data_IF_857888964098
#
_entry.id   IF_857888964098
#
_cell.length_a   1.000
_cell.length_b   1.000
_cell.length_c   1.000
_cell.angle_alpha   90.00
_cell.angle_beta   90.00
_cell.angle_gamma   90.00
#
_symmetry.space_group_name_H-M   'P 1'
#
loop_
_entity.id
_entity.type
_entity.pdbx_description
1 polymer ?
#
# COMPACT_ATOMS: atom_id res chain seq x y z
N UNK A 1 -7.57 -6.74 -35.68
CA UNK A 1 -8.66 -7.08 -35.10
C UNK A 1 -7.76 -7.19 -33.47
N UNK A 2 -7.90 -5.62 -32.85
CA UNK A 2 -7.02 -4.96 -31.54
C UNK A 2 -7.98 -4.58 -30.43
N UNK A 3 -8.20 -5.71 -29.39
CA UNK A 3 -9.74 -5.82 -28.58
C UNK A 3 -9.19 -4.45 -27.84
N UNK A 4 -9.96 -3.11 -28.44
CA UNK A 4 -9.62 -1.60 -27.33
C UNK A 4 -10.15 -2.45 -26.02
N UNK A 5 -9.52 -1.87 -24.73
CA UNK A 5 -10.36 -2.51 -23.89
C UNK A 5 -11.38 -1.86 -23.34
N UNK A 6 -12.53 -2.39 -23.01
CA UNK A 6 -13.50 -1.86 -22.37
C UNK A 6 -13.29 -1.21 -20.89
N UNK A 7 -12.86 -0.37 -20.66
CA UNK A 7 -12.65 0.16 -19.22
C UNK A 7 -14.08 1.38 -19.24
N UNK A 8 -14.73 0.80 -19.86
CA UNK A 8 -16.03 2.26 -19.63
C UNK A 8 -17.28 1.46 -19.09
N UNK A 9 -17.48 2.23 -17.82
CA UNK A 9 -18.70 2.44 -17.31
C UNK A 9 -18.97 1.44 -16.20
N UNK A 10 -18.82 1.04 -14.78
CA UNK A 10 -19.91 0.41 -14.38
C UNK A 10 -19.32 1.31 -12.67
N UNK A 11 -20.47 2.62 -13.01
CA UNK A 11 -19.74 3.31 -11.40
C UNK A 11 -20.79 2.80 -10.88
N UNK A 12 -21.71 1.87 -10.84
CA UNK A 12 -22.84 1.44 -9.48
C UNK A 12 -22.14 0.51 -8.68
N UNK A 13 -20.67 0.11 -8.85
CA UNK A 13 -20.06 -0.82 -7.73
C UNK A 13 -19.03 0.00 -6.82
N UNK A 14 -18.52 1.15 -7.52
CA UNK A 14 -17.04 1.77 -6.11
C UNK A 14 -18.10 1.66 -4.43
N UNK A 15 -16.88 1.29 -3.97
CA UNK A 15 -16.96 1.71 -2.37
C UNK A 15 -15.80 2.66 -1.92
N UNK A 16 -16.06 3.14 -1.09
CA UNK A 16 -15.05 3.71 -0.28
C UNK A 16 -13.53 2.74 0.01
N UNK A 17 -12.34 2.68 0.32
CA UNK A 17 -11.54 2.61 0.53
C UNK A 17 -11.60 2.18 1.93
N UNK A 18 -11.12 1.05 2.45
CA UNK A 18 -11.05 0.42 3.56
C UNK A 18 -9.81 0.89 3.99
N UNK A 19 -9.48 2.16 4.91
CA UNK A 19 -8.43 2.97 5.52
C UNK A 19 -8.12 2.70 6.80
N UNK A 20 -6.84 2.11 6.59
CA UNK A 20 -6.69 2.07 8.48
C UNK A 20 -5.22 2.67 8.55
N UNK A 21 -5.35 3.69 9.60
CA UNK A 21 -4.14 4.48 9.57
C UNK A 21 -2.85 4.02 10.85
N UNK A 22 -1.97 3.82 10.70
CA UNK A 22 -1.24 3.49 11.97
C UNK A 22 -0.33 4.16 12.18
N UNK A 23 -0.25 5.02 13.91
CA UNK A 23 0.25 6.46 13.75
C UNK A 23 1.84 6.76 14.64
N UNK A 24 2.73 6.59 14.27
CA UNK A 24 3.64 6.32 14.97
C UNK A 24 4.20 7.95 16.09
N UNK A 25 3.92 7.86 17.01
CA UNK A 25 4.15 9.08 17.99
C UNK A 25 5.04 9.33 18.62
N UNK A 26 6.11 8.15 18.68
CA UNK A 26 7.41 8.03 19.52
C UNK A 26 8.68 7.35 18.96
N UNK A 27 9.83 7.39 18.90
CA UNK A 27 10.90 7.20 18.40
C UNK A 27 11.52 5.66 18.84
N UNK A 28 11.20 5.57 20.35
CA UNK A 28 11.10 4.42 21.31
C UNK A 28 11.07 3.03 21.09
N UNK A 29 10.14 2.82 20.24
CA UNK A 29 9.38 1.80 19.55
C UNK A 29 9.96 1.81 17.97
N UNK A 30 10.62 0.70 17.56
CA UNK A 30 10.38 0.57 16.24
C UNK A 30 9.57 -0.12 15.54
N UNK A 31 8.82 0.28 14.76
CA UNK A 31 6.96 0.06 14.44
C UNK A 31 7.56 -1.05 13.25
N UNK A 32 8.40 -1.39 12.54
CA UNK A 32 8.61 -1.83 11.83
C UNK A 32 9.03 -3.52 11.91
N UNK A 33 9.46 -3.46 13.44
CA UNK A 33 9.22 -5.12 14.22
C UNK A 33 8.21 -5.00 14.75
N UNK A 34 7.09 -4.19 15.17
CA UNK A 34 5.85 -4.70 14.83
C UNK A 34 5.01 -4.68 14.43
N UNK A 35 5.55 -4.08 13.06
CA UNK A 35 4.60 -4.92 11.69
C UNK A 35 5.14 -6.34 11.18
N UNK A 36 6.49 -6.72 11.19
CA UNK A 36 6.85 -8.02 10.53
C UNK A 36 5.91 -8.88 10.87
N UNK A 37 5.35 -9.90 11.91
CA UNK A 37 4.42 -10.43 11.74
C UNK A 37 2.36 -10.21 11.37
N UNK A 38 2.58 -9.35 11.15
CA UNK A 38 1.23 -8.38 10.33
C UNK A 38 1.96 -8.54 8.88
N UNK A 39 2.95 -7.92 8.04
CA UNK A 39 3.28 -8.32 6.55
C UNK A 39 3.47 -9.95 6.57
N UNK A 40 4.38 -10.95 7.63
CA UNK A 40 4.33 -12.44 7.27
C UNK A 40 3.09 -12.91 7.23
N UNK A 41 1.83 -12.39 7.61
CA UNK A 41 0.51 -13.01 8.16
C UNK A 41 -0.03 -12.53 6.41
N UNK A 42 0.01 -11.42 6.10
CA UNK A 42 -0.83 -10.83 4.64
C UNK A 42 0.32 -11.28 3.68
N UNK A 43 1.49 -11.72 3.86
CA UNK A 43 2.24 -12.22 2.70
C UNK A 43 1.57 -13.60 2.36
N UNK A 44 0.75 -14.46 2.91
CA UNK A 44 0.15 -15.72 2.77
C UNK A 44 -0.86 -15.82 2.02
N UNK A 45 -1.85 -14.52 1.61
CA UNK A 45 -3.00 -14.59 1.20
C UNK A 45 -2.60 -14.52 -0.16
N UNK A 46 -3.80 -15.13 -0.95
CA UNK A 46 -3.58 -15.38 -2.42
C UNK A 46 -3.31 -14.04 -3.86
N UNK A 47 -3.44 -13.16 -3.04
CA UNK A 47 -3.64 -12.13 -3.81
C UNK A 47 -2.19 -11.29 -3.49
N UNK A 48 -1.79 -10.52 -4.65
CA UNK A 48 -0.72 -9.55 -3.52
C UNK A 48 -0.40 -8.69 -3.01
N UNK A 49 0.38 -8.88 -2.16
CA UNK A 49 0.68 -7.68 -0.88
C UNK A 49 1.56 -6.78 -1.88
N UNK A 50 1.66 -5.21 -1.79
CA UNK A 50 1.54 -3.90 -2.30
C UNK A 50 2.36 -3.44 -1.10
N UNK A 51 3.73 -3.11 -1.25
CA UNK A 51 4.44 -2.06 -0.13
C UNK A 51 4.80 -0.59 -0.91
N UNK A 52 4.21 0.30 -0.83
CA UNK A 52 5.06 1.49 -1.42
C UNK A 52 5.53 2.60 -0.12
N UNK A 53 6.77 2.63 -0.98
CA UNK A 53 7.78 3.53 -0.73
C UNK A 53 8.39 2.91 0.96
N UNK A 54 8.79 1.50 1.47
CA UNK A 54 8.62 1.08 2.53
C UNK A 54 9.82 1.13 2.62
N UNK A 55 10.06 1.44 3.89
CA UNK A 55 11.68 2.25 4.58
C UNK A 55 12.65 1.44 4.36
N UNK A 56 13.78 1.72 4.03
CA UNK A 56 14.94 1.11 3.35
C UNK A 56 15.76 -0.06 4.63
N UNK A 57 15.06 0.30 5.51
CA UNK A 57 15.40 -1.12 6.74
C UNK A 57 14.57 -2.07 6.49
N UNK A 58 13.41 -2.38 5.87
CA UNK A 58 12.75 -3.42 5.30
C UNK A 58 13.70 -3.78 3.88
N UNK A 59 14.93 -4.07 4.35
CA UNK A 59 15.21 -5.58 3.10
C UNK A 59 14.28 -6.67 2.72
N UNK A 60 14.97 -7.02 1.88
CA UNK A 60 14.29 -8.63 1.46
C UNK A 60 15.03 -9.70 2.19
N UNK A 61 16.03 -9.14 3.09
CA UNK A 61 16.71 -10.41 4.01
C UNK A 61 16.00 -10.39 5.37
N UNK A 62 15.51 -8.88 5.70
CA UNK A 62 14.90 -8.21 7.10
C UNK A 62 12.94 -9.56 6.66
N UNK A 63 12.39 -9.04 5.61
CA UNK A 63 11.55 -9.70 5.23
C UNK A 63 10.94 -11.41 5.50
N UNK A 64 12.07 -11.80 4.54
CA UNK A 64 11.92 -13.09 4.52
C UNK A 64 12.71 -14.38 5.86
N UNK A 65 13.32 -13.13 6.55
CA UNK A 65 13.48 -13.71 8.08
C UNK A 65 12.78 -13.37 8.83
N UNK A 66 11.27 -12.64 8.32
CA UNK A 66 10.32 -12.52 9.49
C UNK A 66 8.92 -13.35 8.99
N UNK A 67 9.48 -14.33 7.74
CA UNK A 67 8.77 -15.28 7.18
C UNK A 67 7.89 -14.68 6.15
N UNK A 68 7.90 -13.44 5.54
CA UNK A 68 7.24 -12.68 4.48
C UNK A 68 7.28 -13.58 3.32
N UNK A 69 6.66 -13.92 2.39
CA UNK A 69 6.25 -14.72 1.07
C UNK A 69 7.15 -13.61 0.32
N UNK A 70 8.57 -13.28 -0.12
CA UNK A 70 9.26 -12.59 -0.96
C UNK A 70 8.04 -13.00 -2.58
N UNK A 71 7.79 -13.79 -3.12
CA UNK A 71 6.62 -14.22 -4.26
C UNK A 71 5.56 -13.78 -4.28
N UNK A 72 4.86 -13.00 -3.17
CA UNK A 72 3.80 -12.43 -2.74
C UNK A 72 3.44 -10.99 -2.87
N UNK A 73 5.39 -10.61 -2.50
CA UNK A 73 5.30 -9.15 -2.57
C UNK A 73 5.27 -8.50 -3.58
N UNK A 74 4.67 -6.96 -3.43
CA UNK A 74 5.01 -6.77 -4.69
C UNK A 74 5.79 -4.57 -4.21
N UNK A 75 6.86 -4.29 -4.10
CA UNK A 75 7.52 -3.51 -3.77
C UNK A 75 7.53 -2.43 -4.60
N UNK A 76 6.61 -1.18 -4.18
CA UNK A 76 6.97 0.13 -5.05
C UNK A 76 7.36 1.56 -4.52
N UNK A 77 8.47 1.89 -5.32
CA UNK A 77 9.07 3.05 -5.25
C UNK A 77 8.69 4.53 -5.96
N UNK A 78 8.32 5.17 -5.57
CA UNK A 78 8.08 6.33 -6.36
C UNK A 78 9.55 7.12 -7.73
N UNK A 79 8.95 7.39 -8.26
CA UNK A 79 9.95 7.63 -9.48
C UNK A 79 9.94 9.26 -9.47
N UNK A 80 10.89 10.08 -10.12
CA UNK A 80 11.19 11.49 -10.15
C UNK A 80 10.12 12.55 -10.98
N UNK A 81 8.96 11.68 -11.31
CA UNK A 81 8.07 12.45 -12.25
C UNK A 81 6.71 12.07 -11.51
N UNK A 82 6.56 11.21 -10.46
CA UNK A 82 5.04 10.78 -10.22
C UNK A 82 5.34 10.69 -8.59
N UNK A 83 4.56 11.54 -7.81
CA UNK A 83 4.03 11.19 -6.36
C UNK A 83 3.70 10.03 -5.43
N UNK A 84 3.93 9.97 -4.20
CA UNK A 84 2.95 8.72 -3.80
C UNK A 84 1.95 8.57 -4.14
N UNK A 85 0.99 9.27 -4.12
CA UNK A 85 -0.74 9.57 -4.52
C UNK A 85 -1.28 9.06 -5.70
N UNK A 86 -0.33 8.92 -6.63
CA UNK A 86 -0.45 8.90 -8.43
C UNK A 86 0.08 7.40 -8.25
N UNK A 87 1.19 6.70 -7.31
CA UNK A 87 1.32 5.44 -7.50
C UNK A 87 0.23 4.31 -6.51
N UNK A 88 0.03 5.32 -5.63
CA UNK A 88 -1.71 4.55 -4.75
C UNK A 88 -3.00 4.13 -5.28
N UNK A 89 -2.92 5.21 -6.48
CA UNK A 89 -4.47 5.33 -7.07
C UNK A 89 -3.71 4.45 -7.93
N UNK A 90 -3.22 4.01 -8.62
CA UNK A 90 -2.82 2.64 -10.02
C UNK A 90 -2.61 1.68 -9.00
N UNK A 91 -2.55 1.41 -8.02
CA UNK A 91 -2.19 0.32 -7.06
C UNK A 91 -3.82 -0.02 -7.01
N UNK A 92 -4.81 0.65 -6.62
CA UNK A 92 -5.99 0.70 -6.23
C UNK A 92 -7.00 0.29 -7.67
N UNK A 93 -6.14 1.16 -8.40
CA UNK A 93 -7.21 0.99 -9.87
C UNK A 93 -6.91 -0.48 -10.36
N UNK A 94 -5.70 -1.06 -10.60
CA UNK A 94 -5.37 -2.21 -10.81
C UNK A 94 -6.26 -3.47 -10.04
N UNK A 95 -6.22 -3.30 -9.14
CA UNK A 95 -7.31 -4.15 -8.28
C UNK A 95 -6.98 -5.57 -8.04
N UNK A 96 -5.49 -5.93 -7.99
CA UNK A 96 -5.35 -7.35 -7.75
C UNK A 96 -4.13 -7.15 -7.05
N UNK A 97 -4.19 -6.24 -6.09
CA UNK A 97 -3.85 -6.58 -4.16
C UNK A 97 -5.02 -7.12 -3.39
N UNK A 98 -4.65 -7.09 -2.35
CA UNK A 98 -5.73 -7.45 -1.52
C UNK A 98 -5.37 -6.71 0.01
N UNK A 99 -4.22 -6.09 -0.33
CA UNK A 99 -3.53 -5.05 0.86
C UNK A 99 -2.80 -4.50 -0.06
N UNK A 100 -2.73 -2.67 0.53
CA UNK A 100 -1.69 -1.25 0.24
C UNK A 100 -1.04 -1.13 1.49
N UNK A 101 -0.20 -1.32 1.61
CA UNK A 101 0.62 -0.83 2.73
C UNK A 101 1.49 0.39 1.84
N UNK A 102 0.72 1.85 2.53
CA UNK A 102 1.75 3.09 1.95
C UNK A 102 2.24 3.58 3.34
N UNK A 103 3.93 4.01 2.99
CA UNK A 103 4.42 4.88 4.04
C UNK A 103 4.65 5.97 3.85
N UNK A 104 4.11 6.85 4.75
CA UNK A 104 3.96 7.69 4.22
C UNK A 104 5.27 8.25 5.37
N UNK A 105 6.52 8.87 4.72
CA UNK A 105 7.82 9.02 4.79
C UNK A 105 8.01 10.65 5.35
N UNK A 106 7.37 11.66 3.83
CA UNK A 106 7.65 12.99 4.15
C UNK A 106 5.90 14.13 4.47
N UNK A 107 6.48 14.67 5.03
CA UNK A 107 4.71 15.92 4.97
C UNK A 107 4.78 16.49 4.00
N UNK A 108 5.21 16.08 2.79
CA UNK A 108 4.79 16.89 1.28
C UNK A 108 4.15 15.92 0.49
N UNK A 109 3.75 14.58 1.27
CA UNK A 109 3.11 13.23 0.66
C UNK A 109 1.73 13.25 1.32
N UNK A 110 1.39 15.01 2.76
CA UNK A 110 -0.06 14.91 2.79
C UNK A 110 -0.89 15.15 1.26
N UNK A 111 -0.87 14.82 0.55
CA UNK A 111 -1.99 14.88 -0.54
C UNK A 111 -2.67 13.47 -0.77
N UNK A 112 -1.43 12.09 -0.38
CA UNK A 112 -1.75 11.38 -0.19
C UNK A 112 -2.89 10.85 0.91
N UNK A 113 -2.47 11.39 1.91
CA UNK A 113 -3.87 11.35 2.81
C UNK A 113 -5.32 11.50 2.22
N UNK A 114 -5.10 12.57 2.19
CA UNK A 114 -6.70 13.46 1.26
C UNK A 114 -7.23 12.69 0.35
N UNK A 115 -5.64 12.29 -0.56
CA UNK A 115 -6.59 10.88 -1.62
C UNK A 115 -7.15 10.16 -0.92
N UNK A 116 -6.51 9.35 0.05
CA UNK A 116 -6.90 8.04 -0.21
C UNK A 116 -8.27 7.72 0.58
N UNK A 117 -8.08 9.02 1.71
CA UNK A 117 -9.73 9.31 2.00
C UNK A 117 -10.71 9.24 1.36
N UNK A 118 -10.88 10.15 0.11
CA UNK A 118 -11.50 10.30 -0.98
C UNK A 118 -11.67 9.17 -1.86
N UNK A 119 -10.85 7.93 -1.84
CA UNK A 119 -10.64 6.97 -3.21
C UNK A 119 -11.74 5.87 -2.54
N UNK A 120 -12.19 6.01 -4.02
CA UNK A 120 -13.38 4.63 -4.10
C UNK A 120 -12.66 3.68 -5.57
N UNK A 121 -12.75 2.29 -4.97
CA UNK A 121 -12.29 1.16 -5.51
C UNK A 121 -13.62 0.73 -6.12
N UNK A 122 -13.44 -0.57 -6.98
CA UNK A 122 -14.40 -1.36 -7.18
C UNK A 122 -14.01 -2.73 -6.68
N UNK A 123 -12.53 -3.02 -6.16
CA UNK A 123 -11.93 -3.79 -5.92
C UNK A 123 -11.97 -4.49 -3.97
N UNK A 124 -11.58 -5.74 -3.33
CA UNK A 124 -11.78 -5.53 -2.23
C UNK A 124 -10.40 -5.30 -1.44
N UNK A 125 -10.15 -4.11 -2.05
CA UNK A 125 -8.29 -4.00 -1.50
C UNK A 125 -8.74 -2.94 -0.30
N UNK A 126 -8.12 -3.31 1.05
CA UNK A 126 -7.50 -2.85 1.73
C UNK A 126 -6.54 -1.84 1.57
N UNK A 127 -6.10 -0.84 2.05
CA UNK A 127 -5.09 0.25 2.33
C UNK A 127 -4.52 0.35 4.22
N UNK A 128 -3.60 0.23 4.16
CA UNK A 128 -2.94 0.27 5.58
C UNK A 128 -2.24 1.38 5.01
N UNK A 129 -2.11 3.16 6.15
CA UNK A 129 -1.15 3.97 6.03
C UNK A 129 -0.68 3.65 7.07
N UNK A 130 0.85 3.76 6.87
CA UNK A 130 2.10 4.00 7.99
C UNK A 130 2.25 5.33 8.02
N UNK A 131 2.51 5.80 9.36
CA UNK A 131 2.98 7.33 9.64
C UNK A 131 3.55 7.58 10.88
N UNK A 132 4.47 8.40 10.44
CA UNK A 132 5.82 8.93 11.56
C UNK A 132 4.78 9.93 11.97
N UNK A 133 4.52 10.96 13.17
CA UNK A 133 4.25 11.86 13.72
C UNK A 133 4.87 12.33 14.95
N UNK A 134 6.74 12.13 14.58
CA UNK A 134 7.25 12.27 16.48
C UNK A 134 7.57 13.71 15.99
#
# INVERSE_FOLDING_TARGET
>A
MIAYNQFAQNDAGLKPLVLTELIQHTSQVNLNTMLMPMLAALSQKESWLVMLEPPKSLTKQVLADAGVDLKKVWILRRDKRHGLDKLAQRALQAGTCHTLICWHNDPADDALVSQLKRTQISSETECLLVRKKI
#
